data_IF_709432510376
#
_entry.id   IF_709432510376
#
_cell.length_a   1.000
_cell.length_b   1.000
_cell.length_c   1.000
_cell.angle_alpha   90.00
_cell.angle_beta   90.00
_cell.angle_gamma   90.00
#
_symmetry.space_group_name_H-M   'P 1'
#
loop_
_entity.id
_entity.type
_entity.pdbx_description
1 polymer ?
#
# COMPACT_ATOMS: atom_id res chain seq x y z
N UNK A 1 -44.93 -11.95 -1.26
CA UNK A 1 -44.20 -10.61 -0.64
C UNK A 1 -42.86 -10.99 -1.25
N UNK A 2 -41.62 -10.22 -1.84
CA UNK A 2 -40.72 -10.41 -2.36
C UNK A 2 -39.80 -10.53 -1.28
N UNK A 3 -38.85 -11.72 -1.43
CA UNK A 3 -37.93 -12.18 -0.41
C UNK A 3 -36.47 -11.48 -1.25
N UNK A 4 -36.78 -10.00 -0.43
CA UNK A 4 -35.80 -8.85 -0.35
C UNK A 4 -34.35 -9.77 0.47
N UNK A 5 -33.37 -10.23 -0.52
CA UNK A 5 -31.94 -10.60 0.19
C UNK A 5 -31.05 -9.53 -0.43
N UNK A 6 -31.35 -8.79 0.53
CA UNK A 6 -30.26 -7.19 0.63
C UNK A 6 -28.81 -7.84 0.34
N UNK A 7 -27.62 -8.21 -0.10
CA UNK A 7 -26.44 -7.44 0.08
C UNK A 7 -25.78 -7.81 1.35
N UNK A 8 -25.56 -8.98 1.96
CA UNK A 8 -24.23 -9.22 3.02
C UNK A 8 -23.58 -9.49 2.81
N UNK A 9 -23.31 -9.63 1.69
CA UNK A 9 -21.58 -9.95 1.01
C UNK A 9 -20.88 -8.97 1.07
N UNK A 10 -21.26 -8.01 0.77
CA UNK A 10 -19.96 -6.31 1.09
C UNK A 10 -19.29 -6.28 1.83
N UNK A 11 -19.57 -6.28 3.09
CA UNK A 11 -18.80 -6.33 4.24
C UNK A 11 -18.03 -7.48 4.79
N UNK A 12 -17.71 -8.05 4.10
CA UNK A 12 -15.96 -8.97 4.65
C UNK A 12 -15.07 -8.72 3.61
N UNK A 13 -14.85 -7.52 2.59
CA UNK A 13 -13.93 -6.71 2.35
C UNK A 13 -13.29 -5.60 3.08
N UNK A 14 -14.07 -5.10 4.36
CA UNK A 14 -14.10 -4.06 4.85
C UNK A 14 -12.93 -3.50 5.74
N UNK A 15 -11.82 -4.79 5.90
CA UNK A 15 -10.99 -4.61 6.59
C UNK A 15 -10.10 -3.90 5.77
N UNK A 16 -10.26 -2.67 6.24
CA UNK A 16 -9.45 -1.29 5.56
C UNK A 16 -7.94 -1.68 6.12
N UNK A 17 -7.22 -2.58 5.76
CA UNK A 17 -6.21 -2.59 6.60
C UNK A 17 -5.26 -1.25 6.15
N UNK A 18 -4.77 -0.85 6.90
CA UNK A 18 -4.09 0.64 6.67
C UNK A 18 -2.39 0.14 7.38
N UNK A 19 -1.65 0.97 6.57
CA UNK A 19 -0.02 0.68 7.00
C UNK A 19 -0.17 1.39 8.64
N UNK A 20 0.44 0.02 9.43
CA UNK A 20 0.98 0.70 10.44
C UNK A 20 2.20 1.79 10.44
N UNK A 21 2.21 2.97 10.95
CA UNK A 21 3.43 4.10 10.71
C UNK A 21 4.14 3.47 11.77
N UNK A 22 4.29 2.84 13.08
CA UNK A 22 5.62 2.55 14.08
C UNK A 22 6.16 1.42 13.28
N UNK A 23 5.29 0.33 12.43
CA UNK A 23 6.05 -0.73 11.72
C UNK A 23 7.06 -0.27 10.11
N UNK A 24 6.48 0.33 10.13
CA UNK A 24 6.97 1.18 8.50
C UNK A 24 7.81 1.93 8.87
N UNK A 25 7.92 2.66 9.98
CA UNK A 25 9.12 3.30 10.60
C UNK A 25 10.05 2.32 11.12
N UNK A 26 10.05 1.23 11.15
CA UNK A 26 11.28 -0.21 11.94
C UNK A 26 11.92 -0.22 10.78
N UNK A 27 11.21 -0.31 9.74
CA UNK A 27 11.48 -0.92 8.47
C UNK A 27 12.39 0.08 7.67
N UNK A 28 11.85 1.30 7.81
CA UNK A 28 13.04 2.78 7.41
C UNK A 28 14.06 3.00 8.25
N UNK A 29 14.06 2.78 9.98
CA UNK A 29 15.27 3.23 10.28
C UNK A 29 16.18 2.08 10.23
N UNK A 30 15.75 0.73 9.88
CA UNK A 30 16.43 -0.12 9.19
C UNK A 30 17.22 -0.35 8.27
N UNK A 31 17.04 0.55 7.54
CA UNK A 31 17.41 0.56 5.81
C UNK A 31 16.97 -0.25 5.16
N UNK A 32 15.92 -1.17 5.60
CA UNK A 32 14.73 -2.19 4.41
C UNK A 32 14.14 -1.49 4.20
N UNK A 33 14.20 -0.36 3.09
CA UNK A 33 13.50 0.34 2.43
C UNK A 33 12.81 -0.75 1.12
N UNK A 34 12.97 -1.76 0.89
CA UNK A 34 12.22 -2.35 -0.12
C UNK A 34 11.09 -3.17 0.41
N UNK A 35 11.46 -3.59 1.73
CA UNK A 35 10.17 -4.46 2.69
C UNK A 35 9.48 -3.37 2.93
N UNK A 36 9.96 -2.07 3.34
CA UNK A 36 9.31 -1.00 4.18
C UNK A 36 8.09 -0.51 2.53
N UNK A 37 8.07 -0.72 1.56
CA UNK A 37 7.19 -0.26 0.24
C UNK A 37 6.77 -1.77 0.38
N UNK A 38 6.98 -3.06 -0.16
CA UNK A 38 6.48 -4.48 0.21
C UNK A 38 5.38 -4.09 1.28
N UNK A 39 5.33 -3.57 2.71
CA UNK A 39 4.79 -3.42 3.57
C UNK A 39 3.43 -2.19 3.31
N UNK A 40 3.73 -1.72 2.72
CA UNK A 40 2.84 -0.13 2.47
C UNK A 40 1.86 -0.92 0.94
N UNK A 41 2.51 -1.02 0.49
CA UNK A 41 1.70 -1.97 -0.88
C UNK A 41 0.66 -2.80 -0.61
N UNK A 42 1.46 -4.03 0.36
CA UNK A 42 -0.26 -4.99 0.99
C UNK A 42 -0.97 -4.79 1.47
N UNK A 43 -0.86 -3.28 3.16
CA UNK A 43 -1.80 -3.02 3.63
C UNK A 43 -2.40 -1.61 2.61
N UNK A 44 -2.03 -1.38 1.73
CA UNK A 44 -2.60 -0.19 1.42
C UNK A 44 -4.14 0.18 1.08
N UNK A 45 -4.78 1.41 1.39
CA UNK A 45 -6.11 1.39 1.08
C UNK A 45 -6.54 1.71 0.35
N UNK A 46 -6.44 0.74 -0.60
CA UNK A 46 -7.14 1.10 -2.19
C UNK A 46 -8.77 1.29 -2.51
N UNK A 47 -9.25 0.41 -1.22
CA UNK A 47 -10.56 0.65 -1.49
C UNK A 47 -11.22 1.51 -0.69
N UNK A 48 -10.85 2.34 0.20
CA UNK A 48 -10.91 2.84 1.90
C UNK A 48 -11.57 3.84 0.91
N UNK A 49 -12.82 4.17 1.65
CA UNK A 49 -13.49 5.84 1.51
C UNK A 49 -13.06 6.78 1.91
N UNK A 50 -12.25 6.99 3.04
CA UNK A 50 -11.90 7.90 3.22
C UNK A 50 -10.11 8.17 2.87
N UNK A 51 -9.79 9.68 2.03
CA UNK A 51 -9.38 10.22 1.66
C UNK A 51 -7.15 10.26 2.33
N UNK A 52 -8.00 10.88 3.61
CA UNK A 52 -6.74 10.87 4.63
C UNK A 52 -5.55 9.61 5.01
N UNK A 53 -6.67 8.17 5.24
CA UNK A 53 -5.66 6.90 4.95
C UNK A 53 -5.32 6.78 3.65
N UNK A 54 -5.95 7.29 2.49
CA UNK A 54 -4.91 7.04 1.60
C UNK A 54 -3.87 7.69 1.17
N UNK A 55 -4.07 9.32 1.39
CA UNK A 55 -3.07 10.18 1.45
C UNK A 55 -1.38 10.11 2.71
N UNK A 56 -2.07 9.53 3.71
CA UNK A 56 -1.09 9.00 4.74
C UNK A 56 -0.25 7.60 4.34
N UNK A 57 -0.97 6.59 3.35
CA UNK A 57 -0.10 5.25 2.68
C UNK A 57 0.45 6.02 1.41
N UNK A 58 -0.11 6.56 0.51
CA UNK A 58 0.61 7.29 -0.11
C UNK A 58 1.73 8.25 0.08
N UNK A 59 1.74 8.61 0.94
CA UNK A 59 2.87 9.66 1.84
C UNK A 59 4.03 8.49 2.23
N UNK A 60 3.89 7.49 2.63
CA UNK A 60 4.85 6.62 3.26
C UNK A 60 5.11 5.50 1.86
N UNK A 61 4.39 5.65 1.09
CA UNK A 61 4.97 4.84 -0.30
C UNK A 61 6.16 5.89 -1.20
N UNK A 62 5.59 6.87 -1.07
CA UNK A 62 6.15 7.70 -1.67
C UNK A 62 7.59 8.36 -0.66
N UNK A 63 7.52 8.79 0.45
CA UNK A 63 8.99 8.80 1.42
C UNK A 63 9.76 7.40 1.25
N UNK A 64 9.85 6.44 1.40
CA UNK A 64 10.04 5.10 0.50
C UNK A 64 10.41 5.00 -0.68
N UNK A 65 9.84 5.69 -1.60
CA UNK A 65 10.19 5.58 -2.85
C UNK A 65 11.74 6.21 -3.22
N UNK A 66 11.72 7.39 -2.59
CA UNK A 66 12.59 8.39 -2.20
C UNK A 66 13.95 8.24 -1.46
N UNK A 67 14.15 7.00 -0.81
CA UNK A 67 14.95 6.58 0.12
C UNK A 67 16.03 5.79 -0.73
N UNK A 68 15.08 4.66 -1.72
CA UNK A 68 15.70 3.93 -2.82
C UNK A 68 17.01 4.20 -3.61
N UNK A 69 18.32 4.02 -3.77
CA UNK A 69 19.42 5.03 -4.39
C UNK A 69 18.80 4.80 -5.79
N UNK A 70 19.14 5.33 -6.93
CA UNK A 70 18.84 5.00 -7.83
C UNK A 70 19.27 3.88 -8.61
N UNK A 71 20.29 4.15 -8.78
CA UNK A 71 20.86 2.68 -9.31
C UNK A 71 20.46 0.58 -8.60
N UNK A 72 20.08 0.85 -7.29
CA UNK A 72 18.93 0.19 -6.57
C UNK A 72 17.71 0.27 -7.49
N UNK A 73 17.21 0.50 -7.84
CA UNK A 73 15.54 0.64 -8.11
C UNK A 73 15.52 -0.35 -8.90
N UNK A 74 16.10 -1.02 -10.19
CA UNK A 74 15.63 -2.35 -10.75
C UNK A 74 15.67 -3.12 -10.19
N UNK A 75 16.08 -3.54 -8.94
CA UNK A 75 16.60 -4.67 -8.10
C UNK A 75 15.43 -4.75 -7.39
N UNK A 76 14.94 -2.80 -6.73
CA UNK A 76 13.79 -2.84 -5.61
C UNK A 76 12.48 -3.44 -6.81
N UNK A 77 11.93 -2.85 -7.89
CA UNK A 77 10.97 -3.28 -8.35
C UNK A 77 11.24 -4.91 -8.65
N UNK A 78 11.89 -5.35 -8.66
CA UNK A 78 12.30 -6.65 -9.78
C UNK A 78 11.72 -7.81 -8.27
N UNK A 79 12.56 -7.45 -6.89
CA UNK A 79 12.19 -7.83 -5.99
C UNK A 79 10.79 -7.99 -5.07
N UNK A 80 9.57 -7.06 -5.59
CA UNK A 80 8.25 -6.53 -5.30
C UNK A 80 7.42 -7.64 -6.15
N UNK A 81 6.45 -8.33 -5.61
CA UNK A 81 5.79 -9.42 -6.11
C UNK A 81 4.93 -8.70 -7.13
N UNK A 82 4.81 -9.23 -8.56
CA UNK A 82 3.82 -9.08 -9.24
C UNK A 82 2.67 -8.12 -9.59
N UNK A 83 1.63 -8.52 -8.44
CA UNK A 83 0.50 -8.19 -7.67
C UNK A 83 0.53 -6.96 -6.96
N UNK A 84 1.69 -6.56 -6.51
CA UNK A 84 1.80 -5.74 -5.46
C UNK A 84 2.47 -4.35 -6.38
N UNK A 85 3.48 -5.01 -7.87
CA UNK A 85 3.42 -3.70 -8.86
C UNK A 85 2.95 -2.87 -9.45
N UNK A 86 1.36 -3.79 -9.86
CA UNK A 86 0.06 -3.06 -9.91
C UNK A 86 -0.48 -1.96 -9.11
N UNK A 87 -0.05 -2.28 -8.07
CA UNK A 87 -0.47 -1.16 -7.11
C UNK A 87 0.59 0.08 -6.65
N UNK A 88 2.08 -0.28 -6.94
CA UNK A 88 3.17 0.72 -7.31
C UNK A 88 2.97 1.71 -8.17
N UNK A 89 2.26 1.05 -9.25
CA UNK A 89 2.60 2.15 -10.50
C UNK A 89 0.81 3.08 -10.19
N UNK A 90 -0.26 2.00 -9.52
CA UNK A 90 -1.06 3.68 -9.38
C UNK A 90 -0.62 4.81 -8.38
N UNK A 91 0.47 4.34 -7.44
CA UNK A 91 1.25 5.32 -6.70
C UNK A 91 2.01 6.21 -7.34
N UNK A 92 2.67 5.83 -8.08
CA UNK A 92 3.42 6.56 -9.02
C UNK A 92 2.82 7.25 -10.38
N UNK A 93 1.73 6.90 -10.80
CA UNK A 93 0.65 7.97 -11.09
C UNK A 93 -0.10 8.65 -10.67
N UNK A 94 -0.22 8.28 -9.35
CA UNK A 94 -1.11 9.78 -8.41
C UNK A 94 -0.37 10.84 -7.75
N UNK A 95 1.08 10.42 -7.66
CA UNK A 95 1.85 11.34 -7.59
C UNK A 95 2.40 12.83 -8.38
#
# INVERSE_FOLDING_TARGET
MTNHIEDKDDDLLTNVVEPDENEWKKFIDNMKYVRALEYVLQNAPVRAKDLEKKKKASHMALSTMMKIKTNEIADAVNSIPAPLRDTLMKYVYKG
#
